data_IF_130634007354
#
_entry.id   IF_130634007354
#
_cell.length_a   1.000
_cell.length_b   1.000
_cell.length_c   1.000
_cell.angle_alpha   90.00
_cell.angle_beta   90.00
_cell.angle_gamma   90.00
#
_symmetry.space_group_name_H-M   'P 1'
#
loop_
_entity.id
_entity.type
_entity.pdbx_description
1 polymer ?
#
# COMPACT_ATOMS: atom_id res chain seq x y z
N UNK A 1 -8.78 60.14 -48.65
CA UNK A 1 -9.68 60.77 -49.12
C UNK A 1 -9.79 62.19 -48.68
N UNK A 2 -8.77 62.90 -49.74
CA UNK A 2 -9.25 64.53 -49.40
C UNK A 2 -7.55 64.86 -49.96
N UNK A 3 -7.54 65.64 -50.96
CA UNK A 3 -6.47 66.43 -52.03
C UNK A 3 -7.07 66.50 -53.92
N UNK A 4 -8.20 66.78 -53.72
CA UNK A 4 -8.79 67.07 -55.39
C UNK A 4 -8.18 69.31 -54.94
N UNK A 5 -7.16 69.59 -55.20
CA UNK A 5 -6.77 70.94 -55.48
C UNK A 5 -5.64 70.52 -56.61
N UNK A 6 -5.75 70.39 -57.84
CA UNK A 6 -4.93 70.57 -58.95
C UNK A 6 -5.41 71.44 -58.98
N UNK A 7 -4.55 73.33 -58.97
CA UNK A 7 -4.90 74.64 -59.42
C UNK A 7 -3.95 74.55 -60.49
N UNK A 8 -4.71 74.14 -61.24
CA UNK A 8 -4.44 74.72 -62.81
C UNK A 8 -4.07 76.47 -62.96
N UNK A 9 -3.10 76.53 -62.72
CA UNK A 9 -2.70 78.03 -63.02
C UNK A 9 -2.76 78.47 -64.29
N UNK A 10 -3.59 79.90 -64.16
CA UNK A 10 -4.12 80.58 -65.43
C UNK A 10 -2.87 80.57 -65.95
N UNK A 11 -2.77 80.22 -67.19
CA UNK A 11 -1.74 80.60 -68.59
C UNK A 11 -2.03 82.45 -68.43
N UNK A 12 -1.33 83.02 -67.32
CA UNK A 12 -0.84 84.73 -67.70
C UNK A 12 -0.19 84.69 -69.03
N UNK A 13 -1.12 85.58 -70.12
CA UNK A 13 -0.56 86.35 -70.83
C UNK A 13 1.00 86.95 -71.11
N UNK A 14 1.84 86.51 -72.22
CA UNK A 14 3.13 86.58 -71.95
C UNK A 14 3.23 88.19 -71.45
N UNK A 15 4.30 88.25 -70.99
CA UNK A 15 4.34 89.52 -70.09
C UNK A 15 5.36 90.07 -71.50
N UNK A 16 5.13 90.58 -72.00
CA UNK A 16 4.90 91.60 -73.26
C UNK A 16 5.18 92.89 -72.26
N UNK A 17 7.07 93.35 -72.49
CA UNK A 17 6.90 94.17 -71.96
C UNK A 17 6.87 95.48 -72.93
N UNK A 18 6.79 96.51 -72.97
CA UNK A 18 6.09 97.51 -73.79
C UNK A 18 7.78 98.06 -74.71
N UNK A 19 8.00 98.26 -75.72
CA UNK A 19 9.19 98.05 -76.18
C UNK A 19 10.17 99.51 -75.99
N UNK A 20 9.13 100.43 -75.54
CA UNK A 20 9.84 101.77 -74.77
C UNK A 20 10.81 101.18 -73.07
N UNK A 21 9.49 101.01 -73.19
CA UNK A 21 9.83 100.17 -71.30
C UNK A 21 11.49 99.52 -71.34
N UNK A 22 11.12 98.24 -72.54
CA UNK A 22 12.36 97.35 -72.27
C UNK A 22 13.55 98.15 -72.86
N UNK A 23 13.62 99.13 -73.79
CA UNK A 23 14.66 99.79 -73.91
C UNK A 23 15.28 100.60 -72.22
N UNK A 24 14.83 101.11 -71.70
CA UNK A 24 14.75 101.60 -70.64
C UNK A 24 15.66 100.71 -68.97
N UNK A 25 14.71 99.90 -69.51
CA UNK A 25 15.41 98.03 -68.28
C UNK A 25 16.67 97.65 -68.72
N UNK A 26 17.06 97.28 -70.02
CA UNK A 26 18.19 97.14 -70.50
C UNK A 26 19.26 97.60 -70.04
N UNK A 27 19.83 98.86 -69.72
CA UNK A 27 21.02 99.65 -69.30
C UNK A 27 21.03 99.33 -68.02
N UNK A 28 20.30 99.11 -67.23
CA UNK A 28 19.57 99.13 -65.73
C UNK A 28 19.85 97.58 -65.17
N UNK A 29 19.44 96.64 -66.15
CA UNK A 29 19.80 95.33 -65.73
C UNK A 29 21.39 95.21 -66.20
N UNK A 30 21.90 95.59 -67.20
CA UNK A 30 23.42 95.48 -67.89
C UNK A 30 24.46 96.63 -66.43
N UNK A 31 23.86 97.58 -65.65
CA UNK A 31 24.51 98.13 -64.88
C UNK A 31 24.87 96.85 -63.28
N UNK A 32 23.20 96.38 -62.72
CA UNK A 32 23.14 95.53 -62.49
C UNK A 32 23.67 94.16 -62.43
N UNK A 33 24.11 93.52 -63.66
CA UNK A 33 25.02 92.02 -63.93
C UNK A 33 26.37 92.64 -63.86
N UNK A 34 26.99 94.05 -63.94
CA UNK A 34 28.06 94.60 -63.47
C UNK A 34 28.61 94.78 -62.55
N UNK A 35 27.15 95.22 -61.32
CA UNK A 35 27.46 95.74 -60.40
C UNK A 35 27.79 93.94 -59.20
N UNK A 36 27.20 93.28 -59.93
CA UNK A 36 26.97 91.93 -59.19
C UNK A 36 28.08 90.94 -59.51
N UNK A 37 28.99 91.45 -60.79
CA UNK A 37 30.42 90.90 -61.34
C UNK A 37 31.16 91.53 -60.52
N UNK A 38 31.12 92.80 -60.20
CA UNK A 38 32.22 93.59 -59.23
C UNK A 38 32.11 93.05 -57.90
N UNK A 39 30.83 92.67 -57.48
CA UNK A 39 30.75 91.77 -56.22
C UNK A 39 31.55 90.50 -56.32
N UNK A 40 31.21 89.76 -57.51
CA UNK A 40 32.52 88.37 -57.46
C UNK A 40 33.72 88.74 -57.57
N UNK A 41 34.43 90.14 -57.92
CA UNK A 41 35.91 90.33 -58.08
C UNK A 41 36.37 90.53 -56.58
N UNK A 42 35.22 91.05 -55.39
CA UNK A 42 35.36 91.60 -54.04
C UNK A 42 35.64 90.28 -53.24
N UNK A 43 34.74 89.41 -53.32
CA UNK A 43 34.47 88.03 -52.75
C UNK A 43 35.70 87.16 -53.44
N UNK A 44 36.65 87.31 -54.74
CA UNK A 44 37.32 86.46 -54.97
C UNK A 44 38.55 87.47 -54.59
N UNK A 45 39.14 88.98 -54.80
CA UNK A 45 39.97 89.57 -54.38
C UNK A 45 40.42 88.99 -52.74
N UNK A 46 39.08 89.18 -51.74
CA UNK A 46 38.97 88.81 -50.77
C UNK A 46 39.60 87.16 -50.26
N UNK A 47 39.74 86.35 -51.17
CA UNK A 47 40.69 85.30 -51.48
C UNK A 47 42.08 85.23 -52.20
N UNK A 48 42.44 85.79 -52.62
CA UNK A 48 43.31 85.65 -54.07
C UNK A 48 44.34 87.07 -54.07
N UNK A 49 44.45 88.33 -53.56
CA UNK A 49 45.61 89.16 -54.34
C UNK A 49 45.61 90.33 -53.69
N UNK A 50 45.36 90.07 -52.18
CA UNK A 50 46.06 91.44 -51.70
C UNK A 50 46.84 91.43 -49.96
N UNK A 51 47.82 91.42 -49.82
CA UNK A 51 47.91 90.83 -48.53
C UNK A 51 47.72 90.95 -47.32
N UNK A 52 46.46 91.23 -46.77
CA UNK A 52 45.89 91.20 -45.75
C UNK A 52 45.29 89.64 -45.21
N UNK A 53 45.45 89.45 -43.95
CA UNK A 53 44.69 88.10 -43.48
C UNK A 53 43.10 88.00 -43.77
N UNK A 54 42.92 86.98 -44.14
CA UNK A 54 41.14 86.67 -44.47
C UNK A 54 40.85 86.76 -43.13
N UNK A 55 39.42 86.86 -42.99
CA UNK A 55 38.91 86.31 -41.45
C UNK A 55 39.12 84.99 -41.33
N UNK A 56 38.67 84.45 -42.72
CA UNK A 56 39.13 82.89 -42.51
C UNK A 56 40.35 82.27 -41.96
N UNK A 57 41.30 82.60 -42.46
CA UNK A 57 42.77 82.41 -42.27
C UNK A 57 43.15 82.96 -41.13
N UNK A 58 42.87 84.55 -40.59
CA UNK A 58 43.02 84.45 -39.14
C UNK A 58 42.34 83.75 -38.03
N UNK A 59 40.54 83.32 -37.85
CA UNK A 59 40.03 82.36 -37.49
C UNK A 59 41.04 80.92 -37.38
N UNK A 60 41.73 80.63 -38.57
CA UNK A 60 42.71 79.33 -38.95
C UNK A 60 43.89 79.15 -37.90
N UNK A 61 43.75 80.66 -37.96
CA UNK A 61 45.28 80.70 -37.21
C UNK A 61 45.18 80.84 -35.55
N UNK A 62 44.00 81.84 -34.98
CA UNK A 62 43.11 81.26 -33.79
C UNK A 62 43.06 80.16 -33.24
N UNK A 63 42.82 79.18 -34.03
CA UNK A 63 41.94 77.85 -34.26
C UNK A 63 43.26 76.95 -33.69
N UNK A 64 44.39 77.04 -34.57
CA UNK A 64 45.97 76.36 -34.61
C UNK A 64 46.53 76.90 -33.48
N UNK A 65 46.35 77.89 -32.72
CA UNK A 65 47.08 78.42 -31.57
C UNK A 65 46.42 77.86 -29.68
N UNK A 66 45.14 77.59 -30.41
CA UNK A 66 44.26 76.70 -29.31
C UNK A 66 44.55 75.36 -29.48
N UNK A 67 44.68 74.64 -30.71
CA UNK A 67 45.25 73.72 -30.66
C UNK A 67 46.72 73.19 -29.84
N UNK A 68 47.46 74.02 -30.38
CA UNK A 68 48.93 73.74 -29.82
C UNK A 68 48.75 74.30 -27.76
N UNK A 69 48.27 75.20 -27.71
CA UNK A 69 47.94 75.75 -25.92
C UNK A 69 46.93 74.27 -25.28
N UNK A 70 45.94 73.06 -26.14
CA UNK A 70 45.67 72.09 -25.70
C UNK A 70 46.26 70.83 -25.90
N UNK A 71 47.67 70.88 -26.76
CA UNK A 71 48.64 70.16 -26.77
C UNK A 71 49.34 70.23 -25.89
N UNK A 72 49.84 71.57 -25.34
CA UNK A 72 50.98 71.76 -23.88
C UNK A 72 49.78 71.26 -22.93
N UNK A 73 49.18 71.72 -22.48
CA UNK A 73 47.77 71.78 -21.56
C UNK A 73 47.93 70.04 -21.34
N UNK A 74 47.64 69.30 -22.27
CA UNK A 74 47.78 67.68 -22.65
C UNK A 74 48.96 67.20 -21.85
N UNK A 75 50.23 67.83 -22.44
CA UNK A 75 51.22 66.99 -22.02
C UNK A 75 51.65 67.36 -20.50
N UNK A 76 51.16 68.71 -19.94
CA UNK A 76 51.45 69.64 -18.24
C UNK A 76 50.59 68.46 -17.64
N UNK A 77 48.95 68.11 -18.16
CA UNK A 77 48.41 67.01 -17.23
C UNK A 77 49.34 65.69 -17.31
N UNK A 78 50.01 65.12 -18.32
CA UNK A 78 50.20 63.73 -18.44
C UNK A 78 51.71 64.03 -16.74
N UNK A 79 52.09 64.73 -17.46
CA UNK A 79 53.41 65.40 -16.24
C UNK A 79 53.00 65.51 -14.85
N UNK A 80 52.21 66.03 -14.79
CA UNK A 80 51.24 66.16 -13.63
C UNK A 80 50.79 64.69 -12.97
N UNK A 81 49.88 64.12 -13.80
CA UNK A 81 49.69 62.54 -13.25
C UNK A 81 50.98 61.62 -13.50
N UNK A 82 51.78 61.62 -14.30
CA UNK A 82 53.06 60.93 -13.76
C UNK A 82 53.83 60.88 -12.12
N UNK A 83 53.64 62.32 -12.08
CA UNK A 83 54.24 62.93 -10.54
C UNK A 83 52.93 62.05 -9.18
N UNK A 84 51.52 62.50 -9.60
CA UNK A 84 50.59 61.90 -8.75
C UNK A 84 51.32 60.00 -8.48
N UNK A 85 51.27 59.63 -9.88
CA UNK A 85 51.78 58.28 -9.85
C UNK A 85 52.91 57.86 -8.78
N UNK A 86 53.87 58.84 -9.04
CA UNK A 86 55.05 58.43 -7.86
C UNK A 86 54.92 58.86 -6.29
N UNK A 87 53.70 60.26 -6.18
CA UNK A 87 53.62 60.57 -4.70
C UNK A 87 52.67 59.64 -4.07
N UNK A 88 51.53 59.06 -5.04
CA UNK A 88 50.97 57.77 -4.08
C UNK A 88 51.82 56.75 -3.82
N UNK A 89 53.12 56.44 -3.67
CA UNK A 89 53.67 55.32 -3.35
C UNK A 89 54.50 55.67 -2.90
N UNK A 90 55.20 56.81 -2.54
CA UNK A 90 55.77 57.94 -1.27
C UNK A 90 55.02 58.32 -0.04
N UNK A 91 53.22 57.73 -0.11
CA UNK A 91 52.53 58.26 1.23
C UNK A 91 52.34 59.80 1.62
N UNK A 92 53.15 60.50 1.04
CA UNK A 92 53.03 61.90 1.31
C UNK A 92 51.65 62.73 1.10
N UNK A 93 50.72 62.74 1.50
CA UNK A 93 49.13 63.01 1.70
C UNK A 93 49.34 64.39 1.41
N UNK A 94 50.55 65.80 2.05
CA UNK A 94 50.15 67.13 1.55
C UNK A 94 50.53 66.98 0.13
N UNK A 95 51.95 66.78 -0.21
CA UNK A 95 52.06 66.85 -1.79
C UNK A 95 51.12 66.59 -2.98
N UNK A 96 50.51 65.73 -2.49
CA UNK A 96 49.48 64.52 -3.12
C UNK A 96 48.58 65.40 -3.13
N UNK A 97 47.98 66.12 -1.98
CA UNK A 97 46.81 67.19 -2.42
C UNK A 97 47.12 68.33 -3.37
N UNK A 98 48.08 68.92 -3.06
CA UNK A 98 48.63 69.82 -3.89
C UNK A 98 48.93 69.77 -5.39
N UNK A 99 49.49 68.04 -5.42
CA UNK A 99 49.40 67.59 -6.74
C UNK A 99 47.62 67.74 -7.33
N UNK A 100 46.60 66.74 -6.91
CA UNK A 100 45.17 66.93 -7.33
C UNK A 100 44.69 68.11 -7.06
N UNK A 101 45.06 69.13 -6.70
CA UNK A 101 44.46 70.45 -7.11
C UNK A 101 45.14 70.73 -8.37
N UNK A 102 46.22 70.56 -8.65
CA UNK A 102 47.46 71.22 -9.94
C UNK A 102 46.24 70.51 -10.99
N UNK A 103 46.27 69.34 -10.76
CA UNK A 103 45.34 68.29 -12.25
C UNK A 103 44.02 68.88 -12.22
N UNK A 104 43.46 69.10 -11.23
CA UNK A 104 42.31 69.80 -10.85
C UNK A 104 42.28 71.24 -11.80
N UNK A 105 43.31 71.88 -11.58
CA UNK A 105 43.43 73.20 -12.59
C UNK A 105 43.39 72.91 -13.54
N UNK A 106 44.36 71.88 -14.12
CA UNK A 106 44.80 71.79 -15.71
C UNK A 106 43.70 71.32 -16.16
N UNK A 107 42.80 70.01 -15.37
CA UNK A 107 41.72 69.64 -16.00
C UNK A 107 40.38 70.99 -16.32
N UNK A 108 40.32 71.47 -15.88
CA UNK A 108 39.56 72.83 -15.37
C UNK A 108 40.16 74.14 -17.36
N UNK A 109 41.24 74.11 -17.11
CA UNK A 109 41.44 74.78 -18.29
C UNK A 109 41.91 73.92 -19.61
N UNK A 110 42.00 72.66 -19.91
CA UNK A 110 41.90 72.07 -20.74
C UNK A 110 40.37 72.01 -21.22
N UNK A 111 39.45 71.52 -20.26
CA UNK A 111 37.77 71.56 -20.34
C UNK A 111 37.49 72.98 -21.26
N UNK A 112 38.06 74.35 -20.54
CA UNK A 112 37.68 75.13 -21.11
C UNK A 112 38.31 75.77 -22.59
N UNK A 113 39.95 75.09 -22.83
CA UNK A 113 39.86 75.74 -24.07
C UNK A 113 39.32 74.52 -25.09
N UNK A 114 38.76 73.28 -25.09
CA UNK A 114 38.26 72.45 -26.04
C UNK A 114 36.78 73.49 -25.99
N UNK A 115 36.46 73.89 -25.23
CA UNK A 115 35.19 74.35 -25.16
C UNK A 115 35.17 75.59 -26.09
N UNK A 116 36.27 76.58 -25.80
CA UNK A 116 36.76 77.35 -26.68
C UNK A 116 37.55 76.89 -28.49
N UNK A 117 37.67 76.17 -28.68
CA UNK A 117 38.05 74.90 -30.01
C UNK A 117 36.13 74.82 -30.75
N UNK A 118 35.16 74.24 -29.69
CA UNK A 118 34.37 74.39 -30.10
C UNK A 118 33.55 75.27 -30.68
N UNK A 119 33.72 76.03 -29.96
CA UNK A 119 33.69 78.16 -30.62
C UNK A 119 33.50 78.25 -31.52
N UNK A 120 35.06 78.28 -31.99
CA UNK A 120 35.83 78.71 -32.83
C UNK A 120 35.29 77.68 -34.42
N UNK A 121 35.76 76.43 -33.80
CA UNK A 121 34.96 75.95 -35.24
C UNK A 121 33.45 76.26 -35.73
N UNK A 122 32.71 76.21 -35.10
CA UNK A 122 31.35 76.62 -34.88
C UNK A 122 31.21 77.93 -35.60
N UNK A 123 31.88 79.05 -35.55
CA UNK A 123 32.06 79.86 -36.51
C UNK A 123 32.66 80.03 -37.46
N UNK A 124 33.93 79.13 -37.52
CA UNK A 124 34.39 79.32 -39.07
C UNK A 124 32.97 78.41 -39.63
N UNK A 125 32.60 77.36 -39.64
CA UNK A 125 31.91 76.41 -40.19
C UNK A 125 30.38 77.27 -40.84
N UNK A 126 30.08 78.42 -39.63
CA UNK A 126 28.74 79.12 -40.07
C UNK A 126 28.86 80.25 -41.12
N UNK A 127 30.70 81.08 -41.06
CA UNK A 127 30.80 81.71 -41.74
C UNK A 127 31.50 81.44 -43.50
N UNK A 128 31.92 79.98 -43.70
CA UNK A 128 32.08 79.32 -44.51
C UNK A 128 30.66 79.20 -45.19
N UNK A 129 29.95 78.63 -44.77
CA UNK A 129 28.62 78.25 -45.23
C UNK A 129 28.08 79.25 -45.89
N UNK A 130 28.03 80.48 -44.60
CA UNK A 130 27.41 81.68 -45.45
C UNK A 130 28.07 82.25 -46.73
N UNK A 131 28.86 82.30 -46.51
CA UNK A 131 30.12 82.41 -48.11
C UNK A 131 29.82 82.20 -49.32
N UNK A 132 29.85 80.48 -48.67
CA UNK A 132 29.35 79.58 -50.41
C UNK A 132 27.86 80.29 -50.87
N UNK A 133 26.99 80.02 -49.99
CA UNK A 133 25.74 80.38 -49.99
C UNK A 133 25.45 81.85 -50.59
N UNK A 134 26.35 82.71 -50.28
CA UNK A 134 26.25 83.93 -50.83
C UNK A 134 26.65 84.12 -52.23
N UNK A 135 27.38 83.26 -52.60
CA UNK A 135 28.42 82.95 -53.86
C UNK A 135 27.32 82.77 -54.78
N UNK A 136 26.90 81.70 -54.26
CA UNK A 136 25.52 81.01 -54.85
C UNK A 136 24.21 81.69 -55.15
N UNK A 137 24.14 82.62 -54.43
CA UNK A 137 22.96 83.32 -54.29
C UNK A 137 23.04 84.53 -55.33
N UNK A 138 24.50 85.36 -55.31
CA UNK A 138 24.86 85.95 -56.19
C UNK A 138 24.50 85.27 -57.72
N UNK A 139 25.33 84.49 -57.75
CA UNK A 139 25.57 83.45 -59.23
C UNK A 139 24.19 83.39 -59.75
N UNK A 140 23.24 83.21 -59.38
CA UNK A 140 22.17 82.58 -59.38
C UNK A 140 21.19 84.14 -60.08
N UNK A 141 21.11 85.46 -59.01
CA UNK A 141 21.00 86.53 -59.38
C UNK A 141 21.18 86.96 -60.98
N UNK A 142 22.93 87.04 -61.24
CA UNK A 142 23.66 87.21 -62.25
C UNK A 142 23.06 86.72 -63.68
N UNK A 143 22.96 85.34 -63.34
CA UNK A 143 22.01 84.40 -64.23
C UNK A 143 20.78 84.59 -64.82
N UNK A 144 19.91 84.90 -63.70
CA UNK A 144 18.69 85.02 -63.81
C UNK A 144 18.73 86.71 -64.76
N UNK A 145 19.47 87.67 -64.50
CA UNK A 145 19.54 89.04 -64.95
C UNK A 145 19.70 88.80 -66.17
N UNK A 146 21.21 87.91 -66.49
CA UNK A 146 21.97 87.27 -67.92
C UNK A 146 20.69 86.93 -68.41
N UNK A 147 19.54 86.35 -68.39
CA UNK A 147 18.84 85.34 -69.16
C UNK A 147 17.78 87.01 -69.29
N UNK A 148 17.15 87.45 -68.34
CA UNK A 148 16.47 88.62 -68.61
C UNK A 148 16.81 89.60 -69.52
N UNK A 149 18.48 89.95 -69.98
CA UNK A 149 18.76 90.55 -70.60
C UNK A 149 18.50 90.40 -71.84
N UNK A 150 19.09 88.45 -72.18
CA UNK A 150 18.74 88.36 -73.18
C UNK A 150 17.35 88.24 -73.99
N UNK A 151 16.32 88.04 -73.04
CA UNK A 151 14.90 87.69 -73.17
C UNK A 151 14.47 89.64 -74.00
N UNK A 152 14.92 90.55 -73.64
CA UNK A 152 14.83 92.29 -73.28
C UNK A 152 15.72 92.11 -74.83
N UNK A 153 16.39 91.43 -75.09
CA UNK A 153 17.25 91.96 -76.35
C UNK A 153 16.08 90.68 -77.73
N UNK A 154 15.46 90.63 -77.86
CA UNK A 154 15.05 89.75 -78.62
C UNK A 154 13.87 90.75 -79.27
N UNK A 155 13.42 90.30 -80.37
CA UNK A 155 12.72 91.61 -81.35
C UNK A 155 10.92 91.60 -80.58
N UNK A 156 10.65 90.55 -79.74
CA UNK A 156 9.58 90.77 -78.95
C UNK A 156 10.36 90.79 -77.44
N UNK A 157 10.09 91.89 -76.96
CA UNK A 157 10.88 92.08 -75.48
C UNK A 157 9.80 91.49 -74.52
N UNK A 158 10.45 90.48 -73.65
CA UNK A 158 9.63 89.24 -72.83
C UNK A 158 10.40 88.84 -71.65
N UNK A 159 9.46 89.56 -70.33
CA UNK A 159 10.03 88.80 -68.85
C UNK A 159 10.05 87.34 -68.70
N UNK A 160 9.34 86.80 -69.33
CA UNK A 160 9.27 85.08 -69.42
C UNK A 160 10.18 84.25 -68.93
N UNK A 161 11.25 84.45 -69.18
CA UNK A 161 12.46 83.17 -68.76
C UNK A 161 12.84 83.65 -67.15
N UNK A 162 12.66 84.78 -66.89
CA UNK A 162 13.08 85.25 -65.21
C UNK A 162 12.00 84.77 -64.68
N UNK A 163 10.37 84.70 -65.05
CA UNK A 163 9.50 84.32 -64.42
C UNK A 163 9.18 82.76 -64.46
N UNK A 164 9.90 81.91 -65.30
CA UNK A 164 10.50 80.40 -65.39
C UNK A 164 10.71 79.98 -64.45
N UNK A 165 12.05 81.19 -64.34
CA UNK A 165 13.23 80.58 -63.25
C UNK A 165 12.78 80.86 -62.20
N UNK A 166 12.34 81.83 -61.71
CA UNK A 166 11.61 82.13 -60.20
C UNK A 166 10.10 81.09 -60.24
N UNK A 167 9.55 80.58 -60.76
CA UNK A 167 8.70 79.66 -60.65
C UNK A 167 9.09 78.10 -60.12
N UNK A 168 10.08 77.24 -61.45
CA UNK A 168 11.42 76.84 -61.06
C UNK A 168 12.31 76.74 -59.46
N UNK A 169 12.32 77.94 -58.72
CA UNK A 169 12.93 77.82 -57.86
C UNK A 169 11.83 78.06 -56.72
N UNK A 170 10.63 78.61 -56.73
CA UNK A 170 9.32 78.31 -55.98
C UNK A 170 8.72 76.78 -56.11
N UNK A 171 9.08 76.13 -57.10
CA UNK A 171 8.41 74.77 -56.92
C UNK A 171 9.68 73.68 -56.37
N UNK A 172 10.86 74.26 -56.51
CA UNK A 172 12.18 73.46 -55.62
C UNK A 172 12.08 73.73 -54.34
N UNK A 173 12.10 74.93 -54.17
CA UNK A 173 11.48 75.24 -52.64
C UNK A 173 10.66 74.29 -51.74
N UNK A 174 9.34 74.54 -52.65
CA UNK A 174 8.06 73.96 -52.05
C UNK A 174 8.50 71.92 -52.07
N UNK A 175 8.88 71.77 -52.85
CA UNK A 175 9.41 70.56 -52.97
C UNK A 175 10.34 70.02 -51.96
N UNK A 176 11.11 70.82 -51.69
CA UNK A 176 12.53 70.59 -50.64
C UNK A 176 11.94 70.72 -48.84
N UNK A 177 10.92 71.77 -49.16
CA UNK A 177 9.95 71.62 -48.15
C UNK A 177 8.85 70.55 -47.68
N UNK A 178 8.01 69.97 -48.33
CA UNK A 178 7.74 68.69 -48.45
C UNK A 178 8.65 67.50 -48.22
N UNK A 179 10.02 67.17 -49.01
CA UNK A 179 10.76 66.10 -48.19
C UNK A 179 10.83 66.59 -46.53
N UNK A 180 10.80 67.95 -46.49
CA UNK A 180 11.61 68.03 -45.02
C UNK A 180 10.47 68.02 -43.64
N UNK A 181 9.00 67.94 -44.64
CA UNK A 181 8.80 67.32 -43.68
C UNK A 181 8.05 65.82 -43.42
N UNK A 182 8.09 64.99 -44.64
CA UNK A 182 8.11 63.62 -44.85
C UNK A 182 9.32 63.31 -43.99
N UNK A 183 10.36 63.68 -43.97
CA UNK A 183 11.62 63.26 -43.26
C UNK A 183 11.43 63.31 -41.44
N UNK A 184 10.65 64.46 -41.41
CA UNK A 184 10.58 64.85 -39.86
C UNK A 184 9.24 63.65 -39.23
N UNK A 185 8.51 63.47 -40.12
CA UNK A 185 7.26 62.18 -39.96
C UNK A 185 8.10 60.94 -39.60
N UNK A 186 8.93 60.71 -40.83
CA UNK A 186 9.45 59.24 -40.86
C UNK A 186 10.30 59.19 -39.85
N UNK A 187 11.05 60.64 -39.20
CA UNK A 187 11.69 60.65 -37.75
C UNK A 187 10.60 60.40 -36.28
N UNK A 188 9.95 60.71 -36.43
CA UNK A 188 8.75 60.54 -35.71
C UNK A 188 7.84 58.82 -35.29
N UNK A 189 7.55 58.68 -36.68
CA UNK A 189 7.28 57.00 -36.96
C UNK A 189 8.81 56.31 -36.33
N UNK A 190 9.84 56.74 -36.73
CA UNK A 190 10.93 55.58 -35.98
C UNK A 190 11.08 56.05 -34.98
N UNK A 191 11.15 56.84 -33.93
CA UNK A 191 11.23 56.63 -32.82
C UNK A 191 9.78 56.44 -31.91
N UNK A 192 8.52 56.63 -32.57
CA UNK A 192 7.84 55.79 -31.57
C UNK A 192 7.86 54.20 -31.63
N UNK A 193 8.07 53.81 -33.78
CA UNK A 193 8.56 52.39 -33.69
C UNK A 193 9.45 51.50 -32.51
N UNK A 194 10.64 52.91 -32.35
CA UNK A 194 11.39 52.28 -31.48
C UNK A 194 11.42 51.81 -29.99
N UNK A 195 10.65 52.88 -29.41
CA UNK A 195 9.69 53.22 -27.95
C UNK A 195 9.11 51.91 -27.92
N UNK A 196 8.13 51.50 -28.97
CA UNK A 196 7.29 50.00 -28.70
C UNK A 196 8.14 49.01 -28.65
N UNK A 197 9.07 48.68 -29.81
CA UNK A 197 10.21 47.99 -29.76
C UNK A 197 10.92 47.66 -28.61
N UNK A 198 11.62 48.57 -27.91
CA UNK A 198 11.96 48.42 -26.07
C UNK A 198 10.97 48.21 -25.09
N UNK A 199 9.63 48.56 -25.27
CA UNK A 199 8.67 48.67 -24.22
C UNK A 199 8.56 46.70 -24.28
N UNK A 200 8.22 46.50 -25.56
CA UNK A 200 7.62 45.09 -26.14
C UNK A 200 8.68 44.05 -25.81
N UNK A 201 10.17 44.46 -25.59
CA UNK A 201 11.56 43.50 -25.57
C UNK A 201 11.11 43.49 -23.65
N UNK A 202 11.23 44.79 -23.50
CA UNK A 202 10.86 44.73 -21.57
C UNK A 202 9.98 44.03 -21.38
N UNK A 203 8.57 43.64 -21.48
CA UNK A 203 7.50 43.18 -21.00
C UNK A 203 7.82 41.66 -21.33
N UNK A 204 8.87 41.02 -22.39
CA UNK A 204 8.69 39.57 -23.10
C UNK A 204 9.91 39.68 -21.95
N UNK A 205 10.70 39.87 -21.84
CA UNK A 205 11.98 40.15 -20.97
C UNK A 205 11.32 39.56 -18.97
N UNK A 206 9.79 40.50 -18.87
CA UNK A 206 9.80 40.36 -17.46
C UNK A 206 8.79 39.38 -17.67
N UNK A 207 7.32 39.05 -18.46
CA UNK A 207 7.06 37.65 -18.79
C UNK A 207 7.97 36.50 -18.87
N UNK A 208 9.14 36.38 -19.41
CA UNK A 208 9.88 35.12 -19.34
C UNK A 208 10.65 34.94 -17.73
N UNK A 209 10.55 36.08 -16.96
CA UNK A 209 11.24 36.16 -15.55
C UNK A 209 10.23 35.52 -14.86
N UNK A 210 9.26 35.98 -15.03
CA UNK A 210 7.28 35.55 -14.50
C UNK A 210 7.46 33.70 -14.90
N UNK A 211 7.65 33.49 -16.20
CA UNK A 211 7.45 32.07 -16.22
C UNK A 211 8.68 31.21 -15.40
N UNK A 212 9.99 32.37 -15.72
CA UNK A 212 10.80 30.97 -15.01
C UNK A 212 10.98 30.70 -13.49
N UNK A 213 10.26 32.07 -12.51
CA UNK A 213 9.84 31.86 -11.17
C UNK A 213 8.82 30.76 -11.13
N UNK A 214 7.90 30.84 -12.24
CA UNK A 214 6.51 29.78 -11.91
C UNK A 214 7.30 28.24 -12.22
N UNK A 215 8.42 28.55 -13.04
CA UNK A 215 9.02 26.67 -13.19
C UNK A 215 9.39 26.31 -12.43
N UNK A 216 10.29 27.52 -11.37
CA UNK A 216 10.92 27.00 -10.36
C UNK A 216 10.15 26.88 -9.09
N UNK A 217 8.72 27.13 -8.83
CA UNK A 217 8.53 26.70 -8.01
C UNK A 217 7.40 25.37 -7.96
N UNK A 218 7.20 25.37 -9.35
CA UNK A 218 6.51 23.78 -9.59
C UNK A 218 7.68 22.81 -9.56
N UNK A 219 8.94 23.27 -9.81
CA UNK A 219 10.03 21.95 -9.45
C UNK A 219 9.89 21.75 -8.24
N UNK A 220 10.12 22.95 -7.71
CA UNK A 220 10.41 22.91 -6.09
C UNK A 220 9.01 22.12 -5.24
N UNK A 221 8.03 22.33 -5.89
CA UNK A 221 6.37 21.35 -5.83
C UNK A 221 7.15 20.06 -5.74
N UNK A 222 7.21 19.90 -7.44
CA UNK A 222 7.59 18.54 -7.56
C UNK A 222 8.35 17.78 -6.66
N UNK A 223 9.14 18.34 -6.48
CA UNK A 223 10.34 17.96 -5.47
C UNK A 223 9.79 17.59 -4.35
N UNK A 224 9.39 17.99 -3.72
CA UNK A 224 8.29 18.19 -2.39
C UNK A 224 7.28 17.20 -2.07
N UNK A 225 6.73 17.07 -2.86
CA UNK A 225 6.07 15.92 -3.25
C UNK A 225 6.83 14.49 -3.43
N UNK A 226 7.42 14.49 -4.44
CA UNK A 226 8.05 13.17 -4.55
C UNK A 226 8.77 12.75 -2.99
N UNK A 227 9.95 13.56 -2.41
CA UNK A 227 9.76 13.17 -1.25
C UNK A 227 9.12 12.88 -0.11
N UNK A 228 7.70 13.58 -0.13
CA UNK A 228 6.58 12.94 1.27
C UNK A 228 6.01 11.77 0.30
N UNK A 229 5.93 11.56 -0.79
CA UNK A 229 5.66 10.11 -1.84
C UNK A 229 6.87 9.41 -1.04
N UNK A 230 7.98 8.98 -1.54
CA UNK A 230 8.76 8.65 -0.90
C UNK A 230 9.15 8.32 0.77
N UNK A 231 8.68 9.01 1.78
CA UNK A 231 8.42 8.82 2.78
C UNK A 231 7.20 8.05 3.51
N UNK A 232 6.13 8.51 2.71
CA UNK A 232 4.93 8.02 2.92
C UNK A 232 4.86 6.02 2.58
N UNK A 233 5.59 6.15 0.92
CA UNK A 233 5.88 4.61 0.96
C UNK A 233 6.86 3.88 1.70
N UNK A 234 8.03 4.58 2.09
CA UNK A 234 8.83 3.82 2.68
C UNK A 234 8.59 3.29 4.40
N UNK A 235 7.57 4.40 4.88
CA UNK A 235 6.55 4.43 6.43
C UNK A 235 5.25 3.03 5.97
N UNK A 236 4.65 2.79 4.89
CA UNK A 236 4.15 1.72 4.79
C UNK A 236 4.71 0.77 4.43
N UNK A 237 5.41 0.45 3.58
CA UNK A 237 6.05 -0.68 3.69
C UNK A 237 6.70 -1.22 4.90
N UNK A 238 7.33 -0.49 5.85
CA UNK A 238 7.51 -0.86 7.16
C UNK A 238 6.61 -1.03 8.12
N UNK A 239 5.24 -0.06 7.76
CA UNK A 239 4.11 -0.70 8.36
C UNK A 239 3.55 -2.43 8.17
N UNK A 240 3.71 -2.86 6.34
CA UNK A 240 3.04 -3.71 6.15
C UNK A 240 3.98 -4.93 6.34
N UNK A 241 5.64 -4.82 6.71
CA UNK A 241 6.61 -5.83 7.34
C UNK A 241 5.78 -5.73 8.22
N UNK A 242 5.96 -5.02 9.41
CA UNK A 242 6.01 -5.10 10.73
C UNK A 242 4.58 -5.75 10.97
N UNK A 243 3.33 -5.33 10.33
CA UNK A 243 2.14 -6.90 10.12
C UNK A 243 1.91 -7.72 9.77
N UNK A 244 3.06 -8.05 9.12
CA UNK A 244 3.33 -9.66 8.19
C UNK A 244 4.10 -10.57 9.55
N UNK A 245 5.01 -9.59 10.72
CA UNK A 245 6.15 -10.30 11.02
C UNK A 245 4.98 -10.58 12.64
N UNK A 246 4.38 -10.01 13.05
CA UNK A 246 3.22 -9.58 13.82
C UNK A 246 2.79 -11.07 13.61
N UNK A 247 1.92 -10.82 12.63
CA UNK A 247 0.93 -12.01 12.25
C UNK A 247 1.43 -13.14 12.34
N UNK A 248 2.88 -13.36 11.48
CA UNK A 248 3.82 -14.43 11.49
C UNK A 248 4.32 -15.19 12.92
N UNK A 249 4.11 -14.03 13.96
CA UNK A 249 4.93 -14.56 15.41
C UNK A 249 3.71 -14.85 16.28
N UNK A 250 2.64 -14.63 16.05
CA UNK A 250 1.11 -14.75 16.67
C UNK A 250 0.84 -16.65 15.95
N UNK A 251 0.98 -16.60 14.74
CA UNK A 251 0.69 -17.87 14.45
C UNK A 251 1.98 -18.76 14.64
N UNK A 252 2.83 -18.23 14.45
CA UNK A 252 3.74 -19.35 15.18
C UNK A 252 3.53 -19.99 16.66
N UNK A 253 3.29 -18.86 17.41
CA UNK A 253 3.13 -19.39 18.62
C UNK A 253 1.60 -20.10 19.35
N UNK A 254 1.19 -19.80 18.58
CA UNK A 254 -0.82 -20.94 18.24
C UNK A 254 -0.47 -22.00 17.78
N UNK A 255 0.47 -22.02 16.46
CA UNK A 255 0.97 -23.54 16.19
C UNK A 255 2.19 -23.84 17.32
N UNK A 256 2.77 -23.67 17.70
CA UNK A 256 3.13 -24.21 19.09
C UNK A 256 2.53 -24.91 19.90
N UNK A 257 1.64 -24.01 20.20
CA UNK A 257 0.52 -24.21 21.62
C UNK A 257 0.15 -25.28 21.01
N UNK A 258 -0.76 -25.43 19.79
CA UNK A 258 -1.51 -26.60 19.20
C UNK A 258 -0.56 -27.91 19.42
N UNK A 259 0.69 -27.70 18.70
CA UNK A 259 1.47 -29.08 18.69
C UNK A 259 2.13 -29.52 20.32
N UNK A 260 2.19 -28.26 21.31
CA UNK A 260 2.63 -29.21 22.60
C UNK A 260 0.89 -29.82 23.05
N UNK A 261 -0.12 -29.36 23.08
CA UNK A 261 -1.38 -29.32 23.24
C UNK A 261 -1.79 -31.14 22.36
N UNK A 262 -1.92 -30.90 21.41
CA UNK A 262 -1.47 -32.33 20.69
C UNK A 262 -0.50 -33.29 21.28
N UNK A 263 0.50 -33.20 21.63
CA UNK A 263 1.75 -34.54 22.23
C UNK A 263 0.68 -35.05 23.55
N UNK A 264 0.75 -33.63 24.05
CA UNK A 264 -0.15 -33.92 25.40
C UNK A 264 -1.43 -34.83 25.50
N UNK A 265 -2.11 -35.00 24.55
CA UNK A 265 -3.18 -35.42 24.07
C UNK A 265 -2.86 -37.15 23.56
N UNK A 266 -1.40 -36.94 22.78
CA UNK A 266 -0.64 -38.21 22.19
C UNK A 266 -0.59 -39.23 22.90
N UNK A 267 -0.15 -38.53 23.77
CA UNK A 267 0.66 -39.51 25.64
C UNK A 267 -0.54 -39.84 26.13
N UNK A 268 -1.45 -38.91 26.72
CA UNK A 268 -2.47 -39.70 27.31
C UNK A 268 -3.62 -40.45 26.47
N UNK A 269 -3.57 -40.52 25.12
CA UNK A 269 -4.41 -42.08 24.04
C UNK A 269 -3.08 -43.33 24.69
N UNK A 270 -2.10 -42.51 24.31
CA UNK A 270 -1.31 -43.95 24.68
C UNK A 270 -1.20 -44.74 25.76
N UNK A 271 -1.12 -43.88 27.04
CA UNK A 271 -1.51 -44.44 28.18
C UNK A 271 -2.37 -44.91 28.47
N UNK A 272 -4.26 -44.45 28.11
CA UNK A 272 -4.86 -44.84 27.92
C UNK A 272 -5.53 -46.37 27.41
N UNK A 273 -4.69 -46.10 26.11
CA UNK A 273 -4.48 -47.21 25.14
C UNK A 273 -3.83 -48.26 25.91
N UNK A 274 -2.41 -48.21 26.23
CA UNK A 274 -1.64 -48.95 27.59
C UNK A 274 -2.71 -49.84 28.48
N UNK A 275 -3.19 -48.94 29.22
CA UNK A 275 -4.17 -49.21 30.46
C UNK A 275 -5.52 -50.38 30.21
N UNK A 276 -6.15 -49.41 28.81
CA UNK A 276 -7.37 -50.51 28.42
C UNK A 276 -6.61 -52.07 27.82
N UNK A 277 -5.57 -52.33 27.49
CA UNK A 277 -4.84 -53.80 27.22
C UNK A 277 -4.82 -54.14 28.28
N UNK A 278 -3.93 -53.53 28.86
CA UNK A 278 -3.75 -54.50 30.81
C UNK A 278 -4.97 -54.74 30.97
N UNK A 279 -5.93 -54.08 31.34
CA UNK A 279 -7.36 -54.57 31.86
C UNK A 279 -7.73 -55.68 30.83
N UNK A 280 -7.92 -55.62 29.38
CA UNK A 280 -8.54 -56.38 28.64
C UNK A 280 -7.41 -57.49 29.14
N UNK A 281 -6.58 -57.69 29.01
CA UNK A 281 -5.76 -58.87 29.51
C UNK A 281 -5.93 -59.36 30.36
N UNK A 282 -6.00 -58.86 31.57
CA UNK A 282 -6.37 -59.12 33.15
C UNK A 282 -7.84 -59.74 32.85
N UNK A 283 -8.73 -59.56 32.64
CA UNK A 283 -10.41 -59.34 32.58
C UNK A 283 -10.60 -61.00 31.62
N UNK A 284 -9.47 -61.18 30.83
CA UNK A 284 -9.47 -62.16 29.91
C UNK A 284 -8.70 -63.82 30.49
N UNK A 285 -7.79 -62.84 30.97
CA UNK A 285 -7.09 -64.28 32.37
C UNK A 285 -8.33 -64.48 33.39
N UNK A 286 -8.73 -63.49 34.04
CA UNK A 286 -9.85 -64.02 34.62
C UNK A 286 -11.19 -64.98 34.58
N UNK A 287 -11.35 -64.54 33.14
CA UNK A 287 -12.52 -64.86 32.95
C UNK A 287 -12.00 -66.45 32.24
N UNK A 288 -11.16 -66.77 31.95
CA UNK A 288 -10.16 -68.14 31.26
C UNK A 288 -10.30 -68.75 32.66
N UNK A 289 -9.72 -68.21 34.17
CA UNK A 289 -9.61 -68.75 35.19
C UNK A 289 -10.65 -69.26 35.75
N UNK A 290 -11.62 -68.73 35.78
CA UNK A 290 -13.51 -68.99 35.92
C UNK A 290 -13.96 -70.06 35.28
N UNK A 291 -13.85 -69.87 34.11
CA UNK A 291 -14.07 -71.00 33.23
C UNK A 291 -13.50 -72.17 33.10
N UNK A 292 -12.14 -72.40 33.51
CA UNK A 292 -11.29 -73.58 34.00
C UNK A 292 -12.02 -73.89 35.00
N UNK A 293 -12.04 -73.10 36.40
CA UNK A 293 -12.85 -73.67 37.69
C UNK A 293 -14.37 -74.00 37.21
N UNK A 294 -14.72 -73.23 36.82
CA UNK A 294 -16.17 -73.83 36.05
C UNK A 294 -16.41 -75.41 35.73
N UNK A 295 -15.64 -75.37 34.73
CA UNK A 295 -15.37 -76.86 34.14
C UNK A 295 -14.84 -77.94 35.00
N UNK A 296 -13.56 -77.63 35.81
CA UNK A 296 -13.45 -78.44 36.84
C UNK A 296 -14.42 -79.10 37.64
N UNK A 297 -15.11 -77.79 38.05
CA UNK A 297 -16.40 -78.23 39.24
C UNK A 297 -17.79 -78.48 38.56
N UNK A 298 -17.83 -78.76 37.33
CA UNK A 298 -18.73 -79.26 36.34
C UNK A 298 -18.19 -80.52 36.37
N UNK A 299 -17.08 -81.22 35.75
CA UNK A 299 -16.63 -82.38 35.84
C UNK A 299 -16.55 -83.37 36.90
N UNK A 300 -16.47 -82.43 38.02
CA UNK A 300 -16.42 -82.83 39.74
C UNK A 300 -17.52 -83.51 39.84
N UNK A 301 -18.55 -82.02 39.87
CA UNK A 301 -19.89 -82.79 39.92
C UNK A 301 -20.64 -83.63 39.13
N UNK A 302 -20.27 -83.99 37.75
CA UNK A 302 -20.28 -85.48 36.89
C UNK A 302 -20.01 -86.27 37.56
N UNK A 303 -18.55 -86.73 37.88
CA UNK A 303 -17.98 -87.68 38.79
C UNK A 303 -18.63 -88.12 39.75
N UNK A 304 -18.90 -87.12 40.65
CA UNK A 304 -19.28 -87.34 41.74
C UNK A 304 -20.85 -87.89 41.99
N UNK A 305 -22.09 -87.55 40.91
CA UNK A 305 -23.05 -87.80 40.52
C UNK A 305 -23.00 -89.51 40.17
N UNK A 306 -22.06 -89.68 38.80
CA UNK A 306 -21.94 -91.22 38.36
C UNK A 306 -21.19 -91.84 39.96
N UNK A 307 -20.84 -91.76 40.67
CA UNK A 307 -20.32 -91.88 41.87
C UNK A 307 -21.67 -92.50 42.82
N UNK A 308 -22.47 -91.95 43.01
CA UNK A 308 -23.20 -91.65 43.96
C UNK A 308 -24.49 -92.66 43.00
N UNK A 309 -24.69 -92.03 41.98
CA UNK A 309 -26.06 -92.74 41.20
C UNK A 309 -25.09 -94.74 40.92
N UNK A 310 -24.04 -95.05 40.84
CA UNK A 310 -22.87 -96.34 41.22
C UNK A 310 -23.49 -96.60 42.58
N UNK A 311 -23.22 -96.25 43.58
CA UNK A 311 -23.40 -96.41 45.04
C UNK A 311 -25.05 -96.75 45.43
N UNK A 312 -25.86 -96.27 44.91
CA UNK A 312 -27.11 -96.08 44.94
C UNK A 312 -27.61 -97.45 44.34
N UNK A 313 -26.91 -97.76 43.16
CA UNK A 313 -27.26 -98.52 42.24
C UNK A 313 -27.01 -99.88 42.81
N UNK A 314 -25.34 -100.00 43.65
CA UNK A 314 -25.14 -101.12 44.43
C UNK A 314 -25.81 -101.50 45.70
N UNK A 315 -26.29 -100.46 46.43
CA UNK A 315 -27.53 -100.72 47.64
C UNK A 315 -28.41 -101.31 47.10
N UNK A 316 -29.47 -100.72 46.06
CA UNK A 316 -30.12 -101.27 45.11
C UNK A 316 -30.65 -103.05 45.13
N UNK A 317 -28.97 -103.04 44.43
CA UNK A 317 -28.65 -104.31 44.11
C UNK A 317 -28.61 -105.50 45.13
N UNK A 318 -27.68 -104.97 46.41
CA UNK A 318 -27.43 -105.63 47.82
C UNK A 318 -29.26 -105.69 48.70
N UNK A 319 -30.00 -104.60 48.66
CA UNK A 319 -31.48 -104.68 48.86
C UNK A 319 -32.57 -105.86 48.23
N UNK A 320 -32.40 -105.61 46.94
CA UNK A 320 -33.12 -106.53 46.09
C UNK A 320 -32.39 -108.02 46.13
N UNK A 321 -30.95 -108.26 46.73
CA UNK A 321 -30.17 -109.31 47.46
C UNK A 321 -30.93 -110.06 48.47
N UNK A 322 -30.97 -109.56 49.30
CA UNK A 322 -31.54 -109.38 51.01
C UNK A 322 -32.97 -109.84 50.94
N UNK A 323 -33.59 -108.64 50.20
CA UNK A 323 -35.03 -109.58 49.67
C UNK A 323 -35.47 -110.57 49.22
N UNK A 324 -34.54 -111.37 48.39
CA UNK A 324 -34.85 -112.51 47.92
C UNK A 324 -34.23 -113.61 48.68
N UNK A 325 -32.93 -113.47 49.91
CA UNK A 325 -32.85 -114.16 50.48
C UNK A 325 -33.69 -114.07 51.76
N UNK A 326 -34.53 -112.57 52.22
CA UNK A 326 -35.89 -113.20 52.87
C UNK A 326 -36.96 -113.64 53.07
N UNK A 327 -37.21 -113.76 51.00
CA UNK A 327 -38.44 -114.32 50.89
C UNK A 327 -38.22 -115.78 50.90
N UNK A 328 -36.86 -116.11 50.30
CA UNK A 328 -36.84 -117.84 50.58
C UNK A 328 -37.06 -118.16 51.91
N UNK A 329 -36.20 -117.40 52.75
CA UNK A 329 -36.29 -117.60 54.77
C UNK A 329 -37.79 -117.91 54.80
N UNK A 330 -39.09 -117.32 54.42
CA UNK A 330 -39.76 -116.68 55.10
C UNK A 330 -40.46 -118.21 53.93
N UNK A 331 -40.38 -118.67 52.76
CA UNK A 331 -40.54 -119.84 52.55
C UNK A 331 -40.53 -120.79 53.07
N UNK A 332 -39.24 -121.03 53.72
CA UNK A 332 -38.80 -122.20 54.62
C UNK A 332 -39.81 -122.45 55.96
N UNK A 333 -40.04 -120.84 56.22
CA UNK A 333 -40.25 -120.74 57.58
C UNK A 333 -41.87 -121.19 57.42
N UNK A 334 -42.60 -120.77 56.11
CA UNK A 334 -43.81 -121.13 55.97
C UNK A 334 -43.93 -122.60 56.11
N UNK A 335 -42.70 -123.10 55.02
CA UNK A 335 -43.19 -124.81 55.20
C UNK A 335 -43.31 -125.20 56.72
N UNK A 336 -42.03 -124.65 56.92
CA UNK A 336 -42.05 -125.28 58.87
C UNK A 336 -43.21 -125.46 59.92
N UNK A 337 -43.59 -124.42 59.54
CA UNK A 337 -45.04 -123.89 59.92
C UNK A 337 -46.03 -124.97 59.47
N UNK A 338 -46.26 -124.82 58.39
CA UNK A 338 -47.47 -126.02 58.02
C UNK A 338 -46.56 -127.49 58.58
N UNK A 339 -45.78 -128.09 58.86
CA UNK A 339 -45.18 -129.23 59.83
C UNK A 339 -45.59 -129.26 60.70
N UNK A 340 -45.46 -127.91 61.58
CA UNK A 340 -45.69 -127.67 63.53
C UNK A 340 -47.29 -127.57 63.58
N UNK A 341 -47.82 -127.01 62.62
CA UNK A 341 -49.68 -126.92 62.48
C UNK A 341 -50.10 -128.41 62.45
N UNK A 342 -49.92 -128.68 61.28
CA UNK A 342 -50.05 -130.16 61.29
C UNK A 342 -49.70 -131.31 62.57
N UNK A 343 -48.68 -131.13 63.55
CA UNK A 343 -48.27 -131.55 64.33
C UNK A 343 -49.18 -131.32 65.59
N UNK A 344 -49.23 -130.29 65.62
CA UNK A 344 -50.48 -129.33 66.54
C UNK A 344 -52.02 -130.15 66.75
N UNK A 345 -52.18 -129.74 65.12
CA UNK A 345 -53.79 -130.44 64.67
C UNK A 345 -53.67 -132.38 64.95
N UNK A 346 -52.52 -132.65 65.17
CA UNK A 346 -52.55 -134.37 65.36
C UNK A 346 -52.58 -134.50 66.82
N UNK A 347 -51.55 -133.66 67.93
CA UNK A 347 -51.72 -133.82 69.18
C UNK A 347 -53.59 -133.00 69.82
N UNK A 348 -54.16 -132.39 69.43
CA UNK A 348 -55.33 -131.74 69.63
C UNK A 348 -56.30 -132.92 69.28
N UNK A 349 -56.12 -133.44 68.26
CA UNK A 349 -56.89 -134.55 67.90
C UNK A 349 -57.00 -135.93 68.63
N UNK A 350 -55.62 -136.10 69.25
CA UNK A 350 -55.39 -137.08 70.00
C UNK A 350 -55.97 -136.57 71.84
N UNK A 351 -55.73 -135.56 72.06
CA UNK A 351 -56.52 -134.61 73.58
C UNK A 351 -57.91 -135.16 73.44
N UNK A 352 -58.69 -134.38 72.05
CA UNK A 352 -59.94 -134.95 72.20
C UNK A 352 -60.55 -136.35 72.37
N UNK A 353 -60.26 -136.90 71.77
CA UNK A 353 -60.23 -138.22 71.62
C UNK A 353 -59.96 -139.37 73.49
N UNK A 354 -58.89 -138.82 74.19
CA UNK A 354 -59.00 -138.80 75.43
C UNK A 354 -60.30 -138.23 76.09
N UNK A 355 -60.52 -137.19 75.92
CA UNK A 355 -61.49 -136.44 76.30
C UNK A 355 -62.66 -137.52 76.32
N UNK A 356 -63.32 -138.15 75.66
CA UNK A 356 -64.55 -139.02 74.96
C UNK A 356 -64.16 -140.43 75.99
N UNK A 357 -63.37 -140.39 75.99
CA UNK A 357 -62.99 -141.76 76.71
C UNK A 357 -63.15 -141.22 78.07
N UNK A 358 -62.35 -140.65 78.59
CA UNK A 358 -63.23 -140.03 80.04
C UNK A 358 -64.15 -139.67 80.32
N UNK A 359 -65.43 -138.92 79.44
CA UNK A 359 -66.76 -138.61 79.52
C UNK A 359 -67.53 -140.18 79.58
N UNK A 360 -66.77 -140.95 78.64
CA UNK A 360 -67.56 -142.64 78.57
C UNK A 360 -67.32 -143.37 80.02
N UNK A 361 -66.36 -143.37 80.09
CA UNK A 361 -65.55 -143.78 81.72
C UNK A 361 -66.69 -143.32 82.72
N UNK A 362 -67.00 -141.98 82.98
CA UNK A 362 -67.45 -141.62 84.03
C UNK A 362 -68.99 -141.66 84.19
N UNK A 363 -69.60 -141.83 82.50
CA UNK A 363 -71.54 -142.32 82.32
C UNK A 363 -71.37 -144.01 82.83
N UNK A 364 -70.60 -144.76 82.66
CA UNK A 364 -70.32 -146.16 83.21
C UNK A 364 -70.72 -145.84 84.78
N UNK A 365 -69.51 -145.40 85.59
CA UNK A 365 -69.63 -145.02 86.94
C UNK A 365 -70.69 -144.37 87.70
N UNK A 366 -71.15 -143.75 86.97
CA UNK A 366 -72.98 -143.20 87.27
C UNK A 366 -73.62 -144.45 87.09
N UNK A 367 -73.95 -144.85 85.79
CA UNK A 367 -75.00 -146.59 86.34
C UNK A 367 -74.32 -147.19 87.18
N UNK A 368 -72.90 -147.66 87.17
CA UNK A 368 -72.47 -148.55 88.31
C UNK A 368 -73.44 -147.78 89.83
N UNK A 369 -72.76 -147.00 90.22
CA UNK A 369 -73.30 -146.18 91.43
C UNK A 369 -75.24 -146.46 92.25
N UNK A 370 -75.81 -146.05 90.42
CA UNK A 370 -77.19 -146.21 90.70
C UNK A 370 -77.51 -147.43 91.05
N UNK A 371 -76.89 -148.41 90.70
CA UNK A 371 -77.70 -150.01 90.99
C UNK A 371 -77.28 -150.25 92.43
N UNK A 372 -75.75 -149.99 92.90
CA UNK A 372 -75.45 -150.46 94.33
C UNK A 372 -76.55 -149.47 95.34
N UNK A 373 -76.35 -148.37 95.20
CA UNK A 373 -77.70 -147.64 95.83
C UNK A 373 -79.26 -148.47 96.36
N UNK A 374 -79.40 -148.82 95.14
CA UNK A 374 -80.73 -149.86 95.51
C UNK A 374 -80.79 -151.24 96.18
N UNK A 375 -79.18 -151.94 96.40
CA UNK A 375 -79.41 -153.01 97.05
C UNK A 375 -79.60 -152.94 98.50
N UNK A 376 -79.28 -151.24 99.12
CA UNK A 376 -79.47 -151.28 100.80
C UNK A 376 -80.22 -150.85 100.84
N UNK A 377 -81.17 -150.50 100.67
CA UNK A 377 -82.57 -149.71 100.78
C UNK A 377 -83.88 -150.94 100.68
N UNK A 378 -83.77 -152.21 100.07
CA UNK A 378 -84.67 -153.39 100.43
C UNK A 378 -84.67 -154.51 100.94
N UNK A 379 -83.16 -154.37 102.22
CA UNK A 379 -82.64 -155.47 102.91
C UNK A 379 -83.28 -156.65 102.11
N UNK A 380 -82.53 -156.60 100.90
CA UNK A 380 -81.54 -158.26 100.40
C UNK A 380 -80.34 -158.40 100.43
N UNK A 381 -79.80 -159.40 100.95
CA UNK A 381 -78.40 -159.58 101.10
C UNK A 381 -77.69 -159.00 102.31
N UNK A 382 -76.08 -158.82 102.45
CA UNK A 382 -75.96 -159.70 103.86
C UNK A 382 -75.87 -158.50 104.94
N UNK A 383 -76.68 -158.58 105.98
CA UNK A 383 -77.06 -157.43 107.09
C UNK A 383 -78.22 -157.45 107.73
N UNK A 384 -78.40 -159.25 108.32
CA UNK A 384 -79.17 -159.24 109.32
C UNK A 384 -78.60 -160.32 109.91
N UNK A 385 -78.34 -160.40 111.49
CA UNK A 385 -77.49 -161.24 112.70
C UNK A 385 -77.62 -162.83 112.97
N UNK A 386 -76.76 -163.06 113.50
CA UNK A 386 -76.51 -163.79 114.44
C UNK A 386 -74.83 -163.98 115.13
N UNK A 387 -74.97 -164.07 116.32
CA UNK A 387 -73.73 -164.52 117.21
C UNK A 387 -72.56 -165.33 117.11
N UNK A 388 -71.12 -164.63 117.08
CA UNK A 388 -70.54 -163.43 117.41
C UNK A 388 -68.78 -163.78 116.73
N UNK A 389 -68.05 -164.23 115.83
CA UNK A 389 -67.16 -164.59 114.67
C UNK A 389 -66.92 -164.55 114.14
N UNK A 390 -66.37 -163.58 113.39
CA UNK A 390 -65.81 -163.21 112.14
C UNK A 390 -64.82 -164.00 111.48
N UNK A 391 -65.40 -164.89 110.92
CA UNK A 391 -63.55 -166.12 110.23
C UNK A 391 -64.32 -167.18 109.10
N UNK A 392 -64.76 -166.76 107.71
CA UNK A 392 -64.57 -167.52 106.63
C UNK A 392 -64.11 -166.08 105.61
N UNK A 393 -62.68 -166.59 104.94
CA UNK A 393 -61.98 -167.31 103.52
C UNK A 393 -62.65 -167.13 102.46
N UNK A 394 -62.42 -167.55 101.49
CA UNK A 394 -61.31 -167.56 101.06
C UNK A 394 -61.26 -167.66 99.44
N UNK A 395 -60.23 -167.38 98.62
CA UNK A 395 -59.73 -167.64 97.22
C UNK A 395 -60.50 -166.66 96.16
N UNK A 396 -59.27 -166.46 95.27
CA UNK A 396 -58.31 -167.04 94.69
C UNK A 396 -57.60 -165.31 93.45
N UNK A 397 -56.32 -165.71 93.28
CA UNK A 397 -55.17 -165.38 92.44
C UNK A 397 -55.85 -164.47 91.20
N UNK A 398 -54.35 -163.78 90.93
CA UNK A 398 -53.42 -163.94 89.72
C UNK A 398 -53.39 -162.95 88.98
N UNK A 399 -52.50 -162.37 88.60
CA UNK A 399 -51.49 -162.19 87.58
C UNK A 399 -51.90 -161.09 86.21
N UNK A 400 -50.50 -160.72 85.29
CA UNK A 400 -49.38 -160.69 85.04
C UNK A 400 -49.24 -160.16 83.71
N UNK A 401 -48.00 -159.13 83.95
CA UNK A 401 -47.56 -159.09 82.67
C UNK A 401 -48.02 -157.83 81.13
N UNK A 402 -47.07 -157.04 81.37
CA UNK A 402 -46.32 -156.50 79.25
C UNK A 402 -47.36 -156.32 78.59
N UNK A 403 -47.31 -155.89 77.50
CA UNK A 403 -46.41 -155.48 76.86
C UNK A 403 -46.85 -153.78 76.68
#
# INVERSE_FOLDING_TARGET
MKADVITESPAEPPANVPVLLARLLEPLVEDAIDQLAVLSGLGSRAHGAGGGPTPTVLVGDEISEIIARQRELELEYDKVLGVRAQLQQDHNVELLRANDDKLRAIAKALKQSTSSLCAALRMTNASGNAMVKFQNDRQFAQLALEQLLDGLRTQAPSCQPLVDQIEAERQKQASMAAVIVREQEARQRIKTLRASIAQLKESHVRQVQEYNSLIAQLKDECQATRVRLGMEADYLTRQSDLQVEMAGKKTTLTVLELKAQLRELTTALEEEQAVSAEVQSFLQKAYSDLKNKLQDWTNKSEADTVAKQGELDDQRAAQAKDLNSLQELTERYNEYNKIVQKDLQRKEKMRLAAERAIKELAAAIRIQAWWRGLLVRHKMGPYKDKKKSAKSSKKKKGGKKKK
#
